data_IF_646661122176
#
_entry.id   IF_646661122176
#
_cell.length_a   1.000
_cell.length_b   1.000
_cell.length_c   1.000
_cell.angle_alpha   90.00
_cell.angle_beta   90.00
_cell.angle_gamma   90.00
#
_symmetry.space_group_name_H-M   'P 1'
#
loop_
_entity.id
_entity.type
_entity.pdbx_description
1 polymer ?
#
# COMPACT_ATOMS: atom_id res chain seq x y z
N UNK A 1 13.11 -2.82 19.75
CA UNK A 1 12.71 -3.10 18.12
C UNK A 1 12.04 -2.21 17.70
N UNK A 2 11.60 -1.27 16.48
CA UNK A 2 11.13 -0.91 15.18
C UNK A 2 9.47 -1.69 15.40
N UNK A 3 8.40 -0.87 15.61
CA UNK A 3 7.37 -2.16 15.95
C UNK A 3 6.54 -1.33 14.71
N UNK A 4 6.45 -1.40 13.86
CA UNK A 4 5.39 -1.19 12.52
C UNK A 4 3.86 -1.09 13.20
N UNK A 5 3.68 -2.11 14.01
CA UNK A 5 2.33 -2.13 14.89
C UNK A 5 1.52 -0.66 15.38
N UNK A 6 2.77 0.10 15.81
CA UNK A 6 2.41 1.03 16.31
C UNK A 6 2.17 2.44 15.27
N UNK A 7 2.95 2.06 13.65
CA UNK A 7 2.37 2.98 13.12
C UNK A 7 1.25 3.02 12.37
N UNK A 8 0.89 1.45 12.22
CA UNK A 8 -0.45 0.90 11.40
C UNK A 8 -1.68 1.65 12.65
N UNK A 9 -1.27 1.55 14.28
CA UNK A 9 -2.22 2.21 14.72
C UNK A 9 -2.21 3.30 14.77
N UNK A 10 -1.24 4.29 15.02
CA UNK A 10 -1.60 5.55 13.85
C UNK A 10 -2.59 6.19 12.58
N UNK A 11 -1.86 5.02 11.67
CA UNK A 11 -2.46 5.41 10.09
C UNK A 11 -3.99 4.98 10.69
N UNK A 12 -4.47 3.52 11.20
CA UNK A 12 -5.85 3.81 11.70
C UNK A 12 -6.59 4.58 12.53
N UNK A 13 -6.05 5.27 13.06
CA UNK A 13 -6.87 6.47 13.80
C UNK A 13 -6.96 7.12 12.94
N UNK A 14 -5.86 8.17 12.16
CA UNK A 14 -5.51 8.76 11.18
C UNK A 14 -7.47 8.80 10.27
N UNK A 15 -7.18 7.74 9.45
CA UNK A 15 -8.03 7.25 8.76
C UNK A 15 -9.67 7.25 9.31
N UNK A 16 -9.74 6.84 10.19
CA UNK A 16 -11.11 7.14 11.51
C UNK A 16 -10.73 8.47 11.69
N UNK A 17 -10.38 9.61 11.68
CA UNK A 17 -10.21 10.71 11.88
C UNK A 17 -11.11 11.48 10.58
N UNK A 18 -10.74 11.11 9.67
CA UNK A 18 -11.00 11.08 8.16
C UNK A 18 -12.23 10.88 7.52
N UNK A 19 -12.81 10.17 8.02
CA UNK A 19 -14.25 9.11 7.62
C UNK A 19 -13.93 7.91 7.40
N UNK A 20 -12.98 7.19 7.36
CA UNK A 20 -12.55 5.93 6.84
C UNK A 20 -12.48 4.78 8.24
N UNK A 21 -13.60 4.17 8.80
CA UNK A 21 -13.62 3.54 9.42
C UNK A 21 -12.99 1.99 9.49
N UNK A 22 -12.88 1.34 8.40
CA UNK A 22 -12.89 0.24 7.94
C UNK A 22 -11.71 0.43 7.03
N UNK A 23 -10.65 0.54 6.62
CA UNK A 23 -9.90 -0.08 5.78
C UNK A 23 -9.65 -1.65 5.61
N UNK A 24 -9.64 -1.94 4.62
CA UNK A 24 -8.97 -3.78 4.36
C UNK A 24 -7.60 -3.64 4.77
N UNK A 25 -7.41 -4.21 5.66
CA UNK A 25 -5.99 -4.49 6.34
C UNK A 25 -5.79 -5.99 5.83
N UNK A 26 -4.35 -6.32 4.99
CA UNK A 26 -3.77 -7.02 4.55
C UNK A 26 -4.13 -8.58 3.86
N UNK A 27 -4.91 -9.23 4.34
CA UNK A 27 -6.05 -10.53 4.35
C UNK A 27 -7.51 -9.82 3.91
N UNK A 28 -7.73 -8.57 4.88
CA UNK A 28 -9.09 -9.01 4.46
C UNK A 28 -9.40 -8.34 3.11
N UNK A 29 -10.96 -8.07 3.48
CA UNK A 29 -11.89 -7.29 1.97
C UNK A 29 -12.47 -8.34 1.06
N UNK A 30 -12.81 -7.70 0.20
CA UNK A 30 -13.57 -8.38 -1.00
C UNK A 30 -12.32 -9.26 -2.02
N UNK A 31 -13.16 -10.10 -2.81
CA UNK A 31 -12.38 -11.12 -3.43
C UNK A 31 -11.47 -10.30 -4.83
N UNK A 32 -12.36 -9.29 -5.32
CA UNK A 32 -11.53 -8.32 -6.35
C UNK A 32 -10.42 -7.93 -5.70
N UNK A 33 -10.31 -7.56 -4.34
CA UNK A 33 -9.36 -6.95 -4.07
C UNK A 33 -8.02 -8.05 -3.77
N UNK A 34 -7.99 -9.22 -3.67
CA UNK A 34 -7.12 -10.19 -3.66
C UNK A 34 -7.10 -10.97 -5.32
N UNK A 35 -8.03 -10.78 -6.12
CA UNK A 35 -7.92 -10.64 -7.57
C UNK A 35 -6.83 -9.49 -8.33
N UNK A 36 -7.02 -8.43 -7.49
CA UNK A 36 -6.13 -7.49 -8.45
C UNK A 36 -4.84 -7.15 -7.73
N UNK A 37 -4.78 -7.95 -6.60
CA UNK A 37 -3.25 -8.25 -5.76
C UNK A 37 -2.24 -9.35 -6.08
N UNK A 38 -2.84 -10.50 -7.28
CA UNK A 38 -2.39 -11.64 -7.64
C UNK A 38 -0.88 -11.13 -8.57
N UNK A 39 -0.07 -12.00 -8.03
CA UNK A 39 1.68 -11.63 -8.03
C UNK A 39 1.97 -10.65 -7.48
N UNK A 40 1.78 -9.39 -6.84
CA UNK A 40 2.14 -8.82 -6.27
C UNK A 40 2.98 -8.01 -4.97
N UNK A 41 3.10 -9.13 -4.58
CA UNK A 41 4.01 -9.47 -3.05
C UNK A 41 5.31 -8.77 -3.84
N UNK A 42 6.01 -7.84 -2.50
CA UNK A 42 7.06 -6.80 -2.72
C UNK A 42 8.12 -7.49 -1.90
N UNK A 43 7.77 -8.94 -2.22
CA UNK A 43 9.24 -9.97 -2.34
C UNK A 43 10.27 -10.06 -3.10
N UNK A 44 11.32 -10.44 -3.40
CA UNK A 44 11.82 -10.81 -4.40
C UNK A 44 11.15 -11.99 -5.63
N UNK A 45 10.73 -12.60 -5.73
CA UNK A 45 10.14 -14.19 -5.89
C UNK A 45 9.12 -13.37 -6.23
N UNK A 46 7.99 -12.42 -6.31
CA UNK A 46 6.79 -11.24 -6.59
C UNK A 46 5.70 -12.83 -7.20
N UNK A 47 5.68 -14.23 -6.59
CA UNK A 47 5.04 -15.45 -7.08
C UNK A 47 3.53 -15.04 -6.39
N UNK A 48 4.01 -14.63 -4.92
CA UNK A 48 2.99 -14.24 -4.47
C UNK A 48 1.67 -12.86 -4.07
N UNK A 49 0.69 -13.47 -3.20
CA UNK A 49 -0.45 -12.05 -3.71
C UNK A 49 0.02 -10.90 -2.94
N UNK A 50 -0.11 -9.85 -3.36
CA UNK A 50 0.37 -8.47 -2.74
C UNK A 50 -0.47 -8.40 -1.23
N UNK A 51 0.18 -8.30 -0.18
CA UNK A 51 -0.66 -8.01 1.06
C UNK A 51 -0.50 -5.78 1.60
N UNK A 52 -0.99 -5.22 1.30
CA UNK A 52 -0.71 -3.62 1.72
C UNK A 52 -1.68 -3.71 2.81
N UNK A 53 -0.74 -2.69 3.64
CA UNK A 53 -1.37 -2.74 4.82
C UNK A 53 -2.55 -2.05 5.05
N UNK A 54 -3.25 -1.33 4.32
CA UNK A 54 -4.51 -0.88 4.61
C UNK A 54 -4.69 -0.90 2.44
N UNK A 55 -6.00 -0.99 2.51
CA UNK A 55 -7.09 -0.36 1.11
C UNK A 55 -8.25 0.08 1.56
N UNK A 56 -8.51 0.33 0.82
CA UNK A 56 -10.13 1.50 0.58
C UNK A 56 -10.21 2.13 -0.62
N UNK A 57 -11.57 2.05 -0.79
CA UNK A 57 -12.61 2.85 -1.74
C UNK A 57 -12.94 4.29 -1.04
N UNK A 58 -13.08 5.35 -2.25
CA UNK A 58 -13.60 6.49 -1.81
C UNK A 58 -13.81 7.10 -2.85
N UNK A 59 -14.93 7.79 -3.29
CA UNK A 59 -15.27 8.44 -4.64
C UNK A 59 -15.15 7.30 -5.75
N UNK A 60 -14.88 5.95 -5.83
CA UNK A 60 -14.65 5.72 -6.89
C UNK A 60 -13.26 5.53 -7.83
N UNK A 61 -12.24 5.92 -6.51
CA UNK A 61 -10.76 5.48 -6.10
C UNK A 61 -10.68 4.66 -5.47
N UNK A 62 -9.58 3.84 -5.92
CA UNK A 62 -9.00 2.71 -4.73
C UNK A 62 -7.77 3.32 -4.56
N UNK A 63 -7.65 3.09 -2.74
CA UNK A 63 -6.54 3.90 -2.35
C UNK A 63 -5.65 2.62 -1.32
N UNK A 64 -4.61 2.94 -1.44
CA UNK A 64 -3.50 1.98 -1.13
C UNK A 64 -2.44 2.49 -0.18
N UNK A 65 -3.04 2.07 1.04
CA UNK A 65 -1.53 2.73 1.97
C UNK A 65 -0.32 2.01 2.80
N UNK A 66 0.72 2.02 2.56
CA UNK A 66 1.50 1.60 3.26
C UNK A 66 2.40 2.35 4.01
N UNK A 67 2.66 1.29 5.48
CA UNK A 67 3.77 2.66 6.53
C UNK A 67 4.95 1.96 6.63
N UNK A 68 6.19 2.88 7.22
CA UNK A 68 7.30 2.17 7.70
C UNK A 68 7.23 2.98 9.03
N UNK A 69 7.78 2.56 10.28
CA UNK A 69 8.00 3.47 10.94
C UNK A 69 9.12 4.26 11.03
N UNK A 70 9.89 3.94 10.18
CA UNK A 70 11.59 4.66 10.52
C UNK A 70 10.69 5.81 9.12
N UNK A 71 10.67 7.02 9.05
CA UNK A 71 10.45 8.33 8.79
C UNK A 71 11.58 8.48 7.46
N UNK A 72 12.29 8.02 7.62
CA UNK A 72 13.80 7.79 6.48
C UNK A 72 13.52 6.82 5.74
N UNK A 73 12.38 6.18 5.47
CA UNK A 73 11.81 4.71 4.92
C UNK A 73 10.20 5.15 4.22
N UNK A 74 10.28 6.39 4.12
CA UNK A 74 9.03 6.52 3.13
C UNK A 74 8.88 6.61 2.11
N UNK A 75 10.03 6.75 1.33
CA UNK A 75 10.35 6.85 0.39
C UNK A 75 11.60 7.04 -0.26
N UNK A 76 11.65 6.57 -1.61
CA UNK A 76 13.49 6.55 -2.20
C UNK A 76 13.01 6.74 -3.53
N UNK A 77 13.28 7.98 -3.97
CA UNK A 77 13.43 8.59 -5.64
C UNK A 77 14.60 8.29 -5.84
N UNK A 78 15.00 8.23 -7.81
CA UNK A 78 15.74 8.32 -8.49
C UNK A 78 15.35 9.20 -9.36
N UNK A 79 16.22 10.21 -9.39
CA UNK A 79 15.82 11.59 -10.78
C UNK A 79 14.55 12.06 -10.42
N UNK A 80 14.17 12.11 -8.91
CA UNK A 80 12.87 12.77 -8.69
C UNK A 80 11.85 11.63 -9.23
N UNK A 81 11.83 9.98 -9.00
CA UNK A 81 10.96 9.41 -9.41
C UNK A 81 11.01 8.04 -8.37
N UNK A 82 10.04 7.32 -8.24
CA UNK A 82 9.53 6.36 -7.01
C UNK A 82 9.99 5.00 -7.93
N UNK A 83 10.93 4.34 -7.10
CA UNK A 83 11.45 2.88 -7.98
C UNK A 83 10.60 1.84 -7.31
N UNK A 84 10.38 0.84 -8.05
CA UNK A 84 9.23 -0.16 -7.66
C UNK A 84 9.97 -1.64 -7.91
N UNK A 85 11.29 -1.35 -7.89
CA UNK A 85 11.84 -2.94 -7.86
C UNK A 85 12.76 -3.44 -6.42
N UNK A 86 12.70 -4.26 -6.25
CA UNK A 86 13.30 -5.04 -5.21
C UNK A 86 14.64 -4.68 -5.00
N UNK A 87 15.20 -4.12 -3.84
CA UNK A 87 14.61 -4.10 -2.42
C UNK A 87 13.68 -2.84 -2.30
N UNK A 88 13.43 -1.94 -2.92
CA UNK A 88 13.34 -0.37 -2.98
C UNK A 88 11.40 -0.74 -2.45
N UNK A 89 10.50 -1.60 -3.57
CA UNK A 89 9.18 -1.97 -3.13
C UNK A 89 9.00 -2.45 -1.42
N UNK A 90 9.80 -3.29 -1.02
CA UNK A 90 9.83 -3.60 0.27
C UNK A 90 10.29 -2.32 1.43
N UNK A 91 10.97 -2.06 1.21
CA UNK A 91 12.02 -1.18 2.08
C UNK A 91 11.29 0.19 2.18
N UNK A 92 10.63 0.77 1.13
CA UNK A 92 10.25 1.93 1.65
C UNK A 92 8.70 1.63 1.02
N UNK A 93 7.78 3.10 2.13
CA UNK A 93 6.25 2.72 2.08
C UNK A 93 5.97 3.15 1.29
N UNK A 94 6.45 4.76 0.46
CA UNK A 94 5.41 5.04 -1.34
C UNK A 94 5.59 3.91 -1.54
N UNK A 95 7.18 3.98 -2.14
CA UNK A 95 7.82 3.07 -3.03
C UNK A 95 7.08 1.27 -3.36
N UNK A 96 6.61 0.79 -2.42
CA UNK A 96 5.48 -0.33 -1.58
C UNK A 96 4.22 -0.39 -2.68
N UNK A 97 3.24 1.30 -2.17
CA UNK A 97 1.87 1.44 -2.28
C UNK A 97 2.13 1.76 -3.74
N UNK A 98 2.98 2.23 -4.59
CA UNK A 98 3.26 2.56 -5.93
C UNK A 98 2.86 0.80 -6.41
N UNK A 99 3.92 0.11 -6.08
CA UNK A 99 4.17 -1.27 -6.49
C UNK A 99 2.94 -2.07 -6.43
N UNK A 100 1.64 -1.52 -5.22
CA UNK A 100 0.63 -2.20 -5.23
C UNK A 100 -0.30 -1.89 -6.01
N UNK A 101 -0.01 -0.28 -6.54
CA UNK A 101 -1.20 0.58 -7.40
C UNK A 101 -1.19 -0.26 -8.90
N UNK A 102 0.42 -0.59 -9.44
CA UNK A 102 0.45 -0.58 -10.57
C UNK A 102 0.22 -2.21 -10.96
N UNK A 103 0.26 -3.06 -9.64
CA UNK A 103 -0.24 -4.46 -9.80
C UNK A 103 -1.62 -4.05 -10.54
N UNK A 104 -2.42 -3.68 -9.24
CA UNK A 104 -3.94 -3.39 -9.24
C UNK A 104 -4.63 -3.34 -10.12
N UNK A 105 -3.88 -2.27 -10.65
CA UNK A 105 -3.92 -1.53 -12.09
C UNK A 105 -3.97 -2.58 -13.56
N UNK A 106 -2.71 -3.29 -13.39
CA UNK A 106 -2.27 -4.11 -14.30
C UNK A 106 -3.30 -5.60 -14.20
N UNK A 107 -3.49 -6.01 -13.25
CA UNK A 107 -4.69 -7.21 -13.05
C UNK A 107 -5.96 -6.45 -13.02
N UNK A 108 -6.23 -5.53 -12.80
CA UNK A 108 -7.80 -4.84 -13.12
C UNK A 108 -8.30 -4.35 -11.57
N UNK A 109 -9.33 -3.41 -11.70
CA UNK A 109 -9.88 -3.53 -10.44
C UNK A 109 -11.54 -2.93 -10.87
N UNK A 110 -12.75 -3.02 -10.48
CA UNK A 110 -13.85 -2.84 -10.67
C UNK A 110 -14.32 -1.60 -10.50
N UNK A 111 -13.44 -0.79 -10.50
CA UNK A 111 -13.34 0.74 -10.53
C UNK A 111 -12.35 1.58 -11.78
N UNK A 112 -13.03 2.98 -12.26
CA UNK A 112 -12.69 3.10 -13.13
C UNK A 112 -12.19 4.66 -13.41
N UNK A 113 -11.69 5.00 -11.84
CA UNK A 113 -11.35 6.74 -11.57
C UNK A 113 -9.38 5.98 -10.97
N UNK A 114 -9.31 4.84 -11.04
CA UNK A 114 -8.15 5.04 -10.75
C UNK A 114 -7.24 4.48 -9.19
N UNK A 115 -6.04 4.19 -8.92
CA UNK A 115 -5.66 3.77 -7.95
C UNK A 115 -4.55 5.02 -7.40
N UNK A 116 -5.04 5.60 -5.79
CA UNK A 116 -3.74 6.44 -5.43
C UNK A 116 -3.08 5.41 -4.55
N UNK A 117 -1.56 5.24 -4.54
CA UNK A 117 -0.49 5.19 -3.43
C UNK A 117 -0.17 5.99 -2.35
N UNK A 118 -0.77 5.98 -1.40
CA UNK A 118 -0.04 6.82 -0.13
C UNK A 118 1.30 6.05 0.92
N UNK A 119 2.29 7.07 0.82
CA UNK A 119 3.42 6.36 1.71
C UNK A 119 2.94 6.87 3.39
N UNK A 120 3.39 6.22 4.38
CA UNK A 120 3.59 6.91 5.37
C UNK A 120 4.81 6.21 6.20
N UNK A 121 5.45 7.43 6.86
CA UNK A 121 6.76 7.30 7.54
C UNK A 121 6.83 7.71 8.55
N UNK A 122 7.40 7.10 9.76
CA UNK A 122 7.26 7.82 11.28
C UNK A 122 6.31 7.21 12.03
N UNK A 123 6.35 7.83 13.41
CA UNK A 123 5.25 7.52 14.32
C UNK A 123 5.91 7.50 15.63
#
# INVERSE_FOLDING_TARGET
>A
MANERATDQIVRDMLREIGFNRPWEQDGGPQWKRDALKGGSKSASANAEGKPEFVFVSDGFVVVVEDKKDVQRTRYLVDGDPVTEHPYRADYALNGAIHYAKTMLANGIPFDKGVFAVGVGGG
#
